data_IF_357031119054
#
_entry.id   IF_357031119054
#
_cell.length_a   1.000
_cell.length_b   1.000
_cell.length_c   1.000
_cell.angle_alpha   90.00
_cell.angle_beta   90.00
_cell.angle_gamma   90.00
#
_symmetry.space_group_name_H-M   'P 1'
#
loop_
_entity.id
_entity.type
_entity.pdbx_description
1 polymer ?
#
# COMPACT_ATOMS: atom_id res chain seq x y z
N UNK A 1 7.67 28.06 18.08
CA UNK A 1 7.94 29.49 18.53
C UNK A 1 6.58 30.44 18.41
N UNK A 2 6.60 30.46 16.99
CA UNK A 2 5.14 31.30 16.36
C UNK A 2 3.94 30.82 16.65
N UNK A 3 3.85 29.80 17.09
CA UNK A 3 2.51 28.75 17.59
C UNK A 3 2.42 29.15 19.07
N UNK A 4 3.51 29.02 20.11
CA UNK A 4 3.28 30.03 20.86
C UNK A 4 2.72 31.64 21.55
N UNK A 5 3.09 32.25 20.41
CA UNK A 5 2.58 33.91 20.58
C UNK A 5 1.60 33.82 19.92
N UNK A 6 0.74 32.95 19.53
CA UNK A 6 -0.47 32.71 18.48
C UNK A 6 -1.17 32.33 19.37
N UNK A 7 -1.08 31.75 20.96
CA UNK A 7 -1.87 31.08 21.68
C UNK A 7 -2.10 32.26 23.09
N UNK A 8 -0.39 32.24 23.21
CA UNK A 8 -0.67 33.42 24.75
C UNK A 8 0.64 34.75 24.47
N UNK A 9 0.86 35.17 24.21
CA UNK A 9 1.73 36.49 23.87
C UNK A 9 2.29 36.41 25.31
N UNK A 10 1.75 36.63 26.24
CA UNK A 10 2.78 37.21 27.64
C UNK A 10 3.16 35.78 28.27
N UNK A 11 3.17 35.05 28.10
CA UNK A 11 3.80 33.47 28.39
C UNK A 11 5.00 33.28 27.69
N UNK A 12 5.59 33.60 26.45
CA UNK A 12 6.43 33.19 25.49
C UNK A 12 7.65 32.50 26.26
N UNK A 13 8.59 33.87 26.85
CA UNK A 13 9.14 34.01 27.75
C UNK A 13 9.60 32.02 28.81
N UNK A 14 8.32 32.17 29.28
CA UNK A 14 8.15 30.98 30.39
C UNK A 14 8.41 29.84 29.52
N UNK A 15 8.43 29.53 28.39
CA UNK A 15 8.47 28.48 27.36
C UNK A 15 9.89 28.25 26.77
N UNK A 16 10.60 29.22 26.53
CA UNK A 16 11.34 29.30 26.18
C UNK A 16 12.39 28.42 28.01
N UNK A 17 12.01 28.84 29.02
CA UNK A 17 12.76 28.42 29.75
C UNK A 17 12.68 26.62 30.45
N UNK A 18 11.90 25.88 29.96
CA UNK A 18 11.36 24.62 29.77
C UNK A 18 12.47 23.80 28.94
N UNK A 19 13.51 23.21 29.70
CA UNK A 19 14.33 22.35 29.16
C UNK A 19 13.53 21.25 28.71
N UNK A 20 13.03 20.49 27.81
CA UNK A 20 12.54 19.64 27.40
C UNK A 20 13.48 18.04 26.88
N UNK A 21 13.89 17.64 27.66
CA UNK A 21 14.82 16.36 27.15
C UNK A 21 13.99 15.88 25.92
N UNK A 22 15.08 15.26 25.23
CA UNK A 22 14.01 14.37 23.97
C UNK A 22 13.35 13.23 24.35
N UNK A 23 13.93 13.13 25.58
CA UNK A 23 12.76 11.27 26.30
C UNK A 23 11.25 12.04 27.05
N UNK A 24 11.81 13.09 27.25
CA UNK A 24 10.27 14.56 27.54
C UNK A 24 9.43 14.67 26.72
N UNK A 25 9.77 14.93 25.70
CA UNK A 25 9.34 15.15 24.40
C UNK A 25 8.23 14.05 23.85
N UNK A 26 8.89 12.73 23.70
CA UNK A 26 8.94 11.49 23.33
C UNK A 26 7.48 11.42 24.23
N UNK A 27 8.10 11.02 25.65
CA UNK A 27 6.99 10.78 26.66
C UNK A 27 5.51 11.06 26.51
N UNK A 28 5.14 12.41 26.11
CA UNK A 28 4.38 13.49 26.28
C UNK A 28 4.08 13.04 24.54
N UNK A 29 4.47 13.12 23.55
CA UNK A 29 3.87 12.95 22.25
C UNK A 29 3.29 11.27 22.66
N UNK A 30 3.61 9.81 22.95
CA UNK A 30 2.98 8.80 23.74
C UNK A 30 1.92 9.30 24.12
N UNK A 31 1.95 9.88 25.39
CA UNK A 31 0.69 9.97 26.00
C UNK A 31 -0.62 10.80 25.20
N UNK A 32 -0.07 11.92 24.66
CA UNK A 32 -1.00 12.68 23.91
C UNK A 32 -1.76 11.72 22.71
N UNK A 33 -0.92 10.66 22.29
CA UNK A 33 -1.12 9.70 21.37
C UNK A 33 -2.03 8.75 21.81
N UNK A 34 -1.55 8.36 23.28
CA UNK A 34 -2.65 7.14 23.73
C UNK A 34 -4.04 7.77 24.65
N UNK A 35 -4.33 9.14 24.73
CA UNK A 35 -5.33 9.71 24.97
C UNK A 35 -6.04 10.07 24.32
N UNK A 36 -5.54 10.37 22.66
CA UNK A 36 -6.38 10.60 21.40
C UNK A 36 -7.10 9.76 21.49
N UNK A 37 -6.30 8.25 21.12
CA UNK A 37 -6.95 7.18 20.95
C UNK A 37 -7.73 6.66 21.97
N UNK A 38 -7.98 6.22 23.59
CA UNK A 38 -8.60 6.19 24.20
C UNK A 38 -9.97 7.50 24.05
N UNK A 39 -10.00 8.13 23.69
CA UNK A 39 -11.43 9.58 23.75
C UNK A 39 -12.10 9.11 22.29
N UNK A 40 -10.96 8.60 21.31
CA UNK A 40 -11.56 8.18 20.25
C UNK A 40 -12.74 6.95 19.96
N UNK A 41 -12.01 6.02 21.25
CA UNK A 41 -12.68 4.70 21.33
C UNK A 41 -13.92 4.28 21.97
N UNK A 42 -13.72 5.64 22.92
CA UNK A 42 -14.88 6.07 24.05
C UNK A 42 -16.08 6.61 23.20
N UNK A 43 -15.47 7.69 21.73
CA UNK A 43 -16.90 8.55 21.37
C UNK A 43 -17.31 7.43 20.39
N UNK A 44 -16.79 5.88 19.95
CA UNK A 44 -17.06 5.33 19.00
C UNK A 44 -18.40 4.11 19.41
N UNK A 45 -17.21 3.93 20.96
CA UNK A 45 -18.45 2.70 21.65
C UNK A 45 -19.92 3.49 22.20
N UNK A 46 -20.22 4.79 22.55
CA UNK A 46 -20.69 5.68 23.44
C UNK A 46 -21.80 5.84 22.68
N UNK A 47 -21.82 6.28 21.20
CA UNK A 47 -22.34 6.59 20.36
C UNK A 47 -22.54 5.56 18.85
N UNK A 48 -23.96 5.19 18.74
CA UNK A 48 -24.50 4.31 17.62
C UNK A 48 -24.06 5.29 16.11
N UNK A 49 -22.59 5.68 16.19
CA UNK A 49 -22.20 6.48 15.13
C UNK A 49 -22.05 6.12 13.95
N UNK A 50 -22.73 6.94 12.85
CA UNK A 50 -22.71 6.77 11.63
C UNK A 50 -20.99 7.40 10.72
N UNK A 51 -20.11 6.92 10.48
CA UNK A 51 -19.01 7.01 10.57
C UNK A 51 -18.02 6.75 8.92
N UNK A 52 -17.48 7.77 8.72
CA UNK A 52 -16.74 7.76 6.96
C UNK A 52 -15.16 8.08 7.60
N UNK A 53 -14.56 7.48 6.62
CA UNK A 53 -13.17 7.67 6.62
C UNK A 53 -12.77 8.67 5.45
N UNK A 54 -12.20 10.16 5.76
CA UNK A 54 -11.47 10.75 4.95
C UNK A 54 -10.13 10.58 5.15
N UNK A 55 -8.93 10.66 3.64
CA UNK A 55 -7.82 10.19 3.51
C UNK A 55 -7.26 11.81 2.47
N UNK A 56 -5.96 11.85 3.18
CA UNK A 56 -5.49 13.06 3.42
C UNK A 56 -3.99 12.83 2.92
N UNK A 57 -3.21 13.56 2.00
CA UNK A 57 -1.44 13.47 2.24
C UNK A 57 -0.86 14.69 2.22
N UNK A 58 0.07 14.64 3.65
CA UNK A 58 1.26 15.29 3.10
C UNK A 58 2.84 15.16 3.10
N UNK A 59 3.31 15.62 3.88
CA UNK A 59 5.21 15.67 3.85
C UNK A 59 5.91 15.24 4.87
N UNK A 60 6.22 14.69 5.45
CA UNK A 60 7.46 14.67 6.47
C UNK A 60 8.27 15.42 6.07
N UNK A 61 9.54 15.53 7.13
CA UNK A 61 10.34 16.39 7.24
C UNK A 61 11.51 16.36 5.94
N UNK A 62 11.30 14.71 5.48
CA UNK A 62 12.74 14.69 4.08
C UNK A 62 11.44 14.29 3.16
N UNK A 63 10.15 15.07 3.21
CA UNK A 63 9.38 15.02 2.05
C UNK A 63 8.85 13.88 1.39
N UNK A 64 8.97 12.47 2.37
CA UNK A 64 8.27 11.64 2.30
C UNK A 64 6.59 11.76 2.52
N UNK A 65 5.78 10.94 1.37
CA UNK A 65 4.65 11.03 1.79
C UNK A 65 3.78 10.53 2.29
N UNK A 66 2.59 11.26 3.31
CA UNK A 66 2.17 10.91 4.74
C UNK A 66 0.52 10.65 4.17
N UNK A 67 0.33 9.10 4.17
CA UNK A 67 -1.17 8.99 4.56
C UNK A 67 -1.47 9.68 5.59
N UNK A 68 -2.41 10.81 5.71
CA UNK A 68 -3.10 10.84 7.15
C UNK A 68 -4.54 10.57 6.69
N UNK A 69 -5.15 9.62 7.62
CA UNK A 69 -6.58 9.35 7.61
C UNK A 69 -7.04 9.69 8.96
N UNK A 70 -8.61 10.15 8.47
CA UNK A 70 -9.36 11.05 9.61
C UNK A 70 -10.45 10.18 9.44
N UNK A 71 -10.97 9.70 11.00
CA UNK A 71 -12.85 9.36 10.78
C UNK A 71 -13.34 10.72 10.77
N UNK A 72 -14.56 10.53 9.97
CA UNK A 72 -16.04 11.82 10.49
C UNK A 72 -16.88 10.73 11.36
N UNK A 73 -17.13 11.29 12.37
CA UNK A 73 -18.69 10.95 12.91
C UNK A 73 -19.53 11.72 12.96
N UNK A 74 -20.75 11.27 12.87
CA UNK A 74 -22.07 12.23 13.10
C UNK A 74 -22.57 11.71 14.59
N UNK A 75 -22.95 12.63 15.23
CA UNK A 75 -23.63 12.89 16.69
C UNK A 75 -24.64 12.70 16.70
N UNK A 76 -25.88 12.48 17.11
CA UNK A 76 -26.96 12.56 17.31
C UNK A 76 -27.52 13.69 17.35
N UNK A 77 -27.03 14.85 17.46
CA UNK A 77 -27.07 16.32 17.62
C UNK A 77 -27.19 16.66 16.18
N UNK A 78 -26.19 15.51 15.03
CA UNK A 78 -26.46 15.95 13.85
C UNK A 78 -25.12 16.91 13.07
N UNK A 79 -24.04 16.73 14.59
CA UNK A 79 -22.93 17.32 14.27
C UNK A 79 -21.83 16.43 13.72
N UNK A 80 -21.03 16.89 12.43
CA UNK A 80 -19.98 16.07 12.15
C UNK A 80 -18.66 16.38 12.76
N UNK A 81 -17.89 15.46 13.68
CA UNK A 81 -16.88 15.49 14.39
C UNK A 81 -15.84 14.81 13.56
N UNK A 82 -15.01 15.51 12.96
CA UNK A 82 -13.53 14.57 12.55
C UNK A 82 -12.28 14.68 13.49
N UNK A 83 -11.66 13.43 13.15
CA UNK A 83 -10.43 12.97 14.59
C UNK A 83 -9.66 12.38 13.63
N UNK A 84 -8.44 13.17 13.68
CA UNK A 84 -7.12 12.00 13.40
C UNK A 84 -7.80 10.52 14.24
N UNK A 85 -7.22 9.37 13.02
CA UNK A 85 -7.25 8.36 13.38
C UNK A 85 -5.74 7.63 12.98
N UNK A 86 -5.19 7.64 11.95
CA UNK A 86 -4.23 7.28 11.47
C UNK A 86 -3.28 7.87 10.40
N UNK A 87 -1.40 7.34 11.11
CA UNK A 87 -0.58 8.05 9.66
C UNK A 87 -0.02 7.27 9.83
N UNK A 88 0.72 6.90 8.12
CA UNK A 88 1.35 5.80 7.77
C UNK A 88 2.18 6.80 6.33
N UNK A 89 3.60 6.80 6.52
CA UNK A 89 4.51 7.01 5.86
C UNK A 89 4.23 6.23 4.25
N UNK A 90 3.93 7.05 3.65
CA UNK A 90 3.26 6.08 1.95
C UNK A 90 4.95 6.26 1.39
N UNK A 91 5.76 5.20 0.78
CA UNK A 91 6.49 4.89 -0.14
C UNK A 91 5.88 5.58 -1.88
N UNK A 92 5.16 6.23 -1.89
CA UNK A 92 4.75 7.33 -3.31
C UNK A 92 3.53 7.67 -2.45
N UNK A 93 3.20 8.73 -3.99
CA UNK A 93 1.71 9.87 -3.61
C UNK A 93 0.40 9.10 -3.09
N UNK A 94 -0.64 9.94 -2.94
CA UNK A 94 -1.95 9.78 -3.36
C UNK A 94 -2.51 9.49 -4.49
N UNK A 95 -1.86 10.16 -5.22
CA UNK A 95 -2.03 10.38 -6.82
C UNK A 95 -1.48 9.32 -7.58
N UNK A 96 -0.34 8.39 -6.42
CA UNK A 96 -0.40 7.45 -7.65
C UNK A 96 -1.14 6.07 -7.44
N UNK A 97 -1.90 6.03 -6.43
CA UNK A 97 -3.12 5.17 -6.09
C UNK A 97 -4.06 5.29 -7.31
N UNK A 98 -4.50 6.97 -7.69
CA UNK A 98 -5.26 7.16 -8.94
C UNK A 98 -4.95 6.83 -9.55
N UNK A 99 -3.45 7.16 -10.06
CA UNK A 99 -2.77 6.47 -11.58
C UNK A 99 -2.62 5.17 -11.82
N UNK A 100 -2.46 4.44 -10.70
CA UNK A 100 -2.37 2.95 -10.68
C UNK A 100 -3.88 2.13 -11.19
N UNK A 101 -5.08 2.70 -10.56
CA UNK A 101 -5.95 2.44 -10.81
C UNK A 101 -6.57 3.05 -12.02
N UNK A 102 -5.98 3.58 -12.35
CA UNK A 102 -6.57 4.24 -13.81
C UNK A 102 -5.53 3.61 -15.15
N UNK A 103 -4.52 3.23 -14.76
CA UNK A 103 -3.90 2.00 -15.37
C UNK A 103 -4.26 0.92 -15.23
N UNK A 104 -5.06 -0.16 -14.17
CA UNK A 104 -5.43 -0.88 -14.64
C UNK A 104 -6.71 -1.01 -15.19
N UNK A 105 -7.83 -0.22 -15.03
CA UNK A 105 -9.36 -0.44 -15.76
C UNK A 105 -8.51 -0.09 -17.35
N UNK A 106 -7.34 0.55 -17.84
CA UNK A 106 -7.10 0.52 -19.73
C UNK A 106 -6.33 -1.20 -19.71
N UNK A 107 -5.96 -1.41 -18.82
CA UNK A 107 -4.71 -2.70 -19.37
C UNK A 107 -5.58 -4.25 -18.62
N UNK A 108 -6.18 -4.09 -17.70
CA UNK A 108 -6.65 -5.03 -17.08
C UNK A 108 -8.48 -5.71 -17.40
N UNK A 109 -9.06 -6.79 -17.54
CA UNK A 109 -10.51 -6.80 -16.87
C UNK A 109 -10.86 -6.77 -15.22
N UNK A 110 -9.86 -7.35 -15.28
CA UNK A 110 -10.14 -7.15 -13.46
C UNK A 110 -9.82 -5.90 -12.61
N UNK A 111 -10.88 -5.39 -11.93
CA UNK A 111 -10.57 -4.29 -11.54
C UNK A 111 -11.05 -4.71 -10.20
N UNK A 112 -10.26 -3.16 -9.21
CA UNK A 112 -10.35 -3.13 -7.82
C UNK A 112 -10.78 -1.66 -7.30
N UNK A 113 -11.27 -1.80 -6.35
CA UNK A 113 -12.38 -0.34 -5.89
C UNK A 113 -10.80 0.40 -5.05
N UNK A 114 -10.80 1.58 -5.27
CA UNK A 114 -9.63 2.35 -4.53
C UNK A 114 -9.35 1.76 -2.98
N UNK A 115 -10.43 1.46 -1.99
CA UNK A 115 -10.18 1.05 -1.21
C UNK A 115 -9.08 -0.13 -0.94
N UNK A 116 -9.44 -1.24 -1.86
CA UNK A 116 -8.22 -2.42 -2.30
C UNK A 116 -7.30 -1.87 -2.34
N UNK A 117 -6.83 -1.13 -3.12
CA UNK A 117 -5.39 -0.47 -3.62
C UNK A 117 -4.81 -0.10 -1.88
N UNK A 118 -5.76 0.82 -1.49
CA UNK A 118 -5.47 1.88 -0.17
C UNK A 118 -4.89 0.09 1.25
N UNK A 119 -5.77 -0.64 0.98
CA UNK A 119 -5.89 -1.49 1.99
C UNK A 119 -4.16 -2.68 1.78
N UNK A 120 -3.01 -2.30 0.13
CA UNK A 120 -2.42 -3.02 0.23
C UNK A 120 -1.39 -2.56 0.52
N UNK A 121 -1.05 -0.68 0.06
CA UNK A 121 -0.21 0.12 0.38
C UNK A 121 0.07 0.41 1.90
N UNK A 122 -1.27 0.13 3.01
CA UNK A 122 -1.45 0.39 3.97
C UNK A 122 -1.01 -0.60 4.88
N UNK A 123 -1.45 -1.65 4.67
CA UNK A 123 -0.67 -2.92 5.58
C UNK A 123 0.68 -3.35 4.75
N UNK A 124 0.79 -3.61 3.72
CA UNK A 124 2.48 -3.51 3.12
C UNK A 124 3.03 -2.65 2.11
N UNK A 125 3.56 -1.58 2.75
CA UNK A 125 3.65 -0.35 1.79
C UNK A 125 5.41 -0.51 0.66
N UNK A 126 6.05 -1.58 1.54
CA UNK A 126 6.97 -2.20 0.99
C UNK A 126 7.43 -2.78 -0.07
N UNK A 127 6.42 -3.69 -0.05
CA UNK A 127 5.82 -4.68 -1.46
C UNK A 127 5.46 -4.31 -2.71
N UNK A 128 4.95 -3.13 -2.75
CA UNK A 128 4.09 -2.73 -3.95
C UNK A 128 5.28 -1.43 -4.60
N UNK A 129 5.29 -1.64 -6.48
CA UNK A 129 6.08 -0.77 -6.61
C UNK A 129 5.54 -0.23 -7.86
N UNK A 130 5.76 1.24 -8.33
CA UNK A 130 5.38 1.93 -9.79
C UNK A 130 6.50 1.97 -10.63
N UNK A 131 6.49 2.05 -12.02
CA UNK A 131 7.67 2.27 -12.74
C UNK A 131 6.64 3.80 -13.56
N UNK A 132 7.57 4.70 -13.44
CA UNK A 132 6.91 6.06 -13.80
C UNK A 132 8.30 6.44 -14.91
N UNK A 133 7.18 7.12 -15.81
CA UNK A 133 8.54 7.96 -17.38
C UNK A 133 7.54 9.65 -17.31
N UNK A 134 8.61 10.38 -16.60
CA UNK A 134 7.63 11.72 -16.21
C UNK A 134 6.97 11.60 -15.52
N UNK A 135 5.63 12.57 -15.81
CA UNK A 135 4.91 12.03 -14.00
C UNK A 135 3.38 11.51 -15.15
N UNK A 136 3.34 10.28 -15.26
CA UNK A 136 2.82 9.07 -15.64
C UNK A 136 3.63 7.70 -15.24
N UNK A 137 2.25 6.91 -14.61
CA UNK A 137 2.99 5.64 -14.23
C UNK A 137 2.44 4.89 -15.36
N UNK A 138 3.75 4.27 -15.93
CA UNK A 138 3.76 2.72 -17.56
C UNK A 138 3.90 1.73 -16.64
N UNK A 139 4.01 1.37 -15.47
CA UNK A 139 3.90 0.14 -15.04
C UNK A 139 3.39 -0.18 -13.38
N UNK A 140 2.85 -0.84 -12.46
CA UNK A 140 3.27 -1.06 -11.44
C UNK A 140 2.93 -2.56 -11.10
N UNK A 141 3.32 -2.65 -9.96
CA UNK A 141 3.17 -4.24 -8.96
C UNK A 141 2.49 -3.76 -7.74
N UNK A 142 0.57 -4.55 -7.77
CA UNK A 142 0.30 -4.45 -6.12
C UNK A 142 0.46 -6.00 -5.62
N UNK A 143 1.21 -5.75 -4.61
CA UNK A 143 1.61 -7.44 -3.79
C UNK A 143 1.42 -6.78 -2.60
N UNK A 144 0.74 -8.69 -1.74
CA UNK A 144 0.61 -8.84 -0.34
C UNK A 144 1.19 -9.77 0.14
N UNK A 145 1.33 -9.84 1.51
CA UNK A 145 1.43 -10.77 2.19
C UNK A 145 0.00 -11.79 2.52
N UNK A 146 0.05 -13.01 2.41
CA UNK A 146 -0.97 -14.01 3.45
C UNK A 146 -1.22 -13.95 4.13
N UNK A 147 -2.38 -13.79 4.81
CA UNK A 147 -2.58 -13.45 6.23
C UNK A 147 -3.50 -14.63 6.87
N UNK A 148 -3.53 -15.75 6.17
CA UNK A 148 -4.23 -17.32 6.81
C UNK A 148 -2.98 -18.34 6.99
N UNK A 149 -2.39 -17.99 8.62
CA UNK A 149 -1.27 -18.43 8.77
C UNK A 149 -1.09 -19.79 9.40
N UNK A 150 -1.60 -20.64 8.11
CA UNK A 150 -1.26 -22.24 8.39
C UNK A 150 -0.26 -22.79 8.01
N UNK A 151 0.49 -21.82 6.73
CA UNK A 151 1.69 -22.07 5.92
C UNK A 151 2.38 -21.24 6.31
N UNK A 152 3.70 -21.63 6.14
CA UNK A 152 4.53 -20.53 5.92
C UNK A 152 4.26 -19.05 5.37
N UNK A 153 4.99 -18.13 5.88
CA UNK A 153 5.00 -16.91 5.34
C UNK A 153 5.12 -16.60 3.91
N UNK A 154 4.24 -16.02 3.01
CA UNK A 154 4.48 -16.41 1.44
C UNK A 154 3.54 -14.83 0.88
N UNK A 155 4.40 -14.36 -0.11
CA UNK A 155 3.78 -13.05 -0.96
C UNK A 155 3.09 -13.56 -1.85
N UNK A 156 2.05 -12.50 -2.18
CA UNK A 156 1.19 -12.47 -3.34
C UNK A 156 0.71 -11.81 -4.21
N UNK A 157 1.08 -11.77 -5.70
CA UNK A 157 0.68 -10.64 -6.83
C UNK A 157 -0.54 -10.68 -7.06
N UNK A 158 -0.88 -9.82 -6.29
CA UNK A 158 -2.45 -9.34 -6.60
C UNK A 158 -3.14 -9.14 -8.47
N UNK A 159 -1.68 -7.90 -8.67
CA UNK A 159 -1.56 -7.14 -9.83
C UNK A 159 -0.53 -6.65 -10.57
N UNK A 160 -0.42 -7.04 -11.78
CA UNK A 160 1.04 -6.09 -12.21
C UNK A 160 0.94 -6.58 -13.79
N UNK A 161 0.63 -4.58 -13.97
CA UNK A 161 0.16 -4.00 -15.33
C UNK A 161 1.82 -3.38 -15.95
N UNK A 162 2.11 -3.49 -17.33
CA UNK A 162 3.05 -2.38 -17.61
C UNK A 162 1.99 -2.22 -18.62
N UNK A 163 2.15 -0.51 -19.08
CA UNK A 163 0.92 0.02 -19.26
C UNK A 163 1.24 0.30 -21.52
N UNK A 164 0.19 -0.45 -21.90
CA UNK A 164 -0.08 -0.43 -23.22
C UNK A 164 -0.15 0.59 -24.07
N UNK A 165 0.44 1.38 -24.37
CA UNK A 165 0.00 2.46 -25.37
C UNK A 165 -0.20 3.87 -24.58
N UNK A 166 0.46 4.82 -24.09
CA UNK A 166 0.16 6.03 -23.87
C UNK A 166 -0.48 6.78 -24.92
N UNK A 167 -2.10 7.24 -24.85
CA UNK A 167 -1.98 7.88 -26.22
C UNK A 167 -1.26 9.30 -26.78
N UNK A 168 -0.56 10.24 -25.66
CA UNK A 168 0.12 10.91 -25.78
C UNK A 168 1.52 10.60 -26.60
N UNK A 169 1.98 9.72 -26.07
CA UNK A 169 3.41 8.43 -26.32
C UNK A 169 3.28 7.52 -27.66
N UNK A 170 3.72 7.58 -28.56
CA UNK A 170 3.87 6.61 -29.80
C UNK A 170 4.72 5.53 -29.33
N UNK A 171 5.13 5.10 -27.82
CA UNK A 171 6.12 4.62 -27.46
C UNK A 171 5.26 3.15 -26.96
N UNK A 172 5.40 1.77 -27.14
CA UNK A 172 4.99 0.90 -26.36
C UNK A 172 6.47 -0.02 -25.17
N UNK A 173 6.08 0.30 -23.81
CA UNK A 173 7.03 0.32 -22.92
C UNK A 173 6.65 -1.56 -23.27
N UNK A 174 6.44 -2.26 -23.77
CA UNK A 174 6.54 -3.76 -23.67
C UNK A 174 7.93 -3.99 -23.90
N UNK A 175 9.09 -5.20 -23.68
CA UNK A 175 9.83 -5.56 -23.83
C UNK A 175 11.52 -4.36 -23.14
N UNK A 176 10.93 -3.73 -22.31
CA UNK A 176 11.96 -2.80 -21.86
C UNK A 176 12.38 -3.62 -20.61
N UNK A 177 12.06 -4.65 -20.25
CA UNK A 177 12.40 -5.02 -18.77
C UNK A 177 11.72 -4.75 -17.50
N UNK A 178 10.93 -3.44 -17.80
CA UNK A 178 9.70 -3.03 -16.68
C UNK A 178 9.16 -4.15 -15.96
N UNK A 179 8.15 -5.09 -16.11
CA UNK A 179 7.35 -5.99 -15.28
C UNK A 179 8.59 -7.10 -14.84
N UNK A 180 9.80 -7.51 -15.41
CA UNK A 180 10.37 -8.10 -14.80
C UNK A 180 11.59 -7.44 -13.90
N UNK A 181 11.62 -6.02 -13.91
CA UNK A 181 12.42 -5.11 -12.58
C UNK A 181 10.76 -5.10 -11.44
N UNK A 182 10.06 -4.76 -11.87
CA UNK A 182 9.04 -4.59 -11.07
C UNK A 182 9.15 -5.66 -10.16
N UNK A 183 8.66 -7.01 -10.81
CA UNK A 183 8.44 -8.32 -10.14
C UNK A 183 9.59 -8.80 -9.42
N UNK A 184 10.93 -8.52 -9.20
CA UNK A 184 11.86 -8.77 -9.17
C UNK A 184 12.24 -7.98 -8.02
N UNK A 185 12.22 -6.83 -7.52
CA UNK A 185 11.69 -5.72 -6.39
C UNK A 185 10.86 -6.15 -5.84
N UNK A 186 9.64 -6.25 -5.52
CA UNK A 186 8.44 -7.15 -5.27
C UNK A 186 9.08 -8.03 -4.64
N UNK A 187 9.37 -8.80 -5.19
CA UNK A 187 9.56 -10.67 -4.30
C UNK A 187 10.95 -10.65 -3.48
N UNK A 188 11.99 -9.80 -3.92
CA UNK A 188 12.99 -9.20 -2.56
C UNK A 188 12.58 -8.32 -1.60
N UNK A 189 11.96 -7.82 -1.23
CA UNK A 189 11.19 -7.17 -0.47
C UNK A 189 10.39 -7.85 0.70
N UNK A 190 9.33 -8.81 -0.04
CA UNK A 190 8.85 -10.49 0.21
C UNK A 190 9.58 -10.77 1.03
N UNK A 191 10.76 -11.42 0.69
CA UNK A 191 12.10 -11.61 1.68
C UNK A 191 12.22 -10.80 2.71
N UNK A 192 13.01 -10.00 2.57
CA UNK A 192 13.63 -8.62 3.08
C UNK A 192 12.93 -8.43 4.11
N UNK A 193 11.52 -8.29 4.11
CA UNK A 193 10.84 -7.47 5.05
C UNK A 193 10.15 -8.48 5.63
N UNK A 194 9.33 -9.58 5.13
CA UNK A 194 8.32 -10.36 5.73
C UNK A 194 9.04 -11.78 6.02
N UNK A 195 9.91 -12.26 5.21
CA UNK A 195 10.76 -13.81 5.66
C UNK A 195 9.66 -14.52 4.49
N UNK A 196 9.23 -14.10 3.55
CA UNK A 196 8.56 -15.17 2.34
C UNK A 196 9.32 -15.84 2.20
N UNK A 197 9.05 -17.38 2.14
CA UNK A 197 9.51 -18.62 1.59
C UNK A 197 9.16 -18.60 0.23
N UNK A 198 8.04 -18.02 0.02
CA UNK A 198 7.59 -17.95 -1.68
C UNK A 198 6.95 -17.17 -1.98
N UNK A 199 6.45 -16.86 -3.23
CA UNK A 199 5.28 -15.97 -3.86
C UNK A 199 4.68 -16.65 -5.12
N UNK A 200 3.40 -16.24 -5.02
CA UNK A 200 2.02 -16.74 -5.50
C UNK A 200 1.93 -15.98 -6.49
N UNK A 201 1.02 -15.81 -7.67
CA UNK A 201 0.12 -15.44 -8.70
C UNK A 201 -1.07 -16.72 -9.86
N UNK A 202 -2.09 -15.50 -9.69
CA UNK A 202 -2.64 -16.16 -10.51
C UNK A 202 -2.61 -15.40 -12.18
N UNK A 203 -2.79 -16.43 -13.30
CA UNK A 203 -2.88 -16.25 -14.18
C UNK A 203 -4.06 -17.08 -15.07
N UNK A 204 -4.30 -15.90 -16.37
CA UNK A 204 -5.86 -16.57 -17.24
C UNK A 204 -5.00 -17.92 -18.36
N UNK A 205 -5.64 -18.60 -18.39
CA UNK A 205 -4.97 -19.56 -19.23
C UNK A 205 -4.78 -19.45 -20.59
N UNK A 206 -5.48 -18.39 -21.45
CA UNK A 206 -5.05 -17.89 -22.52
C UNK A 206 -4.15 -17.00 -22.51
N UNK A 207 -3.65 -16.28 -21.51
CA UNK A 207 -2.70 -14.76 -21.45
C UNK A 207 -1.22 -15.54 -21.63
N UNK A 208 -0.84 -16.22 -22.89
CA UNK A 208 0.10 -16.82 -23.24
C UNK A 208 1.39 -15.55 -22.53
N UNK A 209 1.16 -14.35 -23.15
CA UNK A 209 2.30 -13.47 -22.51
C UNK A 209 2.56 -13.28 -21.39
N UNK A 210 1.79 -12.67 -20.29
CA UNK A 210 1.81 -13.33 -19.22
C UNK A 210 2.42 -14.69 -18.69
N UNK A 211 2.31 -15.72 -19.16
CA UNK A 211 2.87 -16.85 -18.45
C UNK A 211 3.94 -17.19 -19.24
N UNK A 212 4.57 -16.82 -20.35
CA UNK A 212 6.05 -16.69 -20.75
C UNK A 212 6.66 -16.14 -19.93
N UNK A 213 6.39 -14.91 -19.38
CA UNK A 213 6.68 -13.60 -18.77
C UNK A 213 7.38 -14.49 -17.66
N UNK A 214 6.35 -15.30 -16.49
CA UNK A 214 6.10 -15.71 -15.39
C UNK A 214 7.07 -17.05 -15.34
N UNK A 215 6.89 -17.85 -16.30
CA UNK A 215 7.60 -19.19 -16.30
C UNK A 215 8.97 -19.31 -16.91
N UNK A 216 8.95 -18.63 -18.06
CA UNK A 216 10.45 -18.91 -18.74
C UNK A 216 11.53 -17.42 -17.95
N UNK A 217 11.21 -16.34 -17.70
CA UNK A 217 11.95 -15.39 -17.38
C UNK A 217 12.15 -15.16 -16.13
N UNK A 218 10.81 -15.30 -14.94
CA UNK A 218 11.30 -15.02 -14.06
C UNK A 218 10.62 -16.35 -12.89
N UNK A 219 10.97 -17.44 -13.27
CA UNK A 219 10.94 -18.87 -12.91
C UNK A 219 9.97 -19.15 -11.75
N UNK A 220 8.86 -18.60 -12.58
CA UNK A 220 7.40 -19.43 -11.56
C UNK A 220 7.37 -20.98 -12.04
N UNK A 221 6.86 -21.85 -11.05
CA UNK A 221 6.19 -22.82 -12.14
C UNK A 221 4.89 -22.64 -11.47
N UNK A 222 3.88 -23.52 -12.28
CA UNK A 222 2.52 -24.25 -12.34
C UNK A 222 2.43 -24.81 -11.00
N UNK A 223 1.59 -24.53 -10.10
CA UNK A 223 1.22 -25.40 -8.92
C UNK A 223 -0.12 -26.54 -9.12
N UNK A 224 -0.58 -25.76 -9.86
CA UNK A 224 -2.36 -25.98 -9.79
C UNK A 224 -3.04 -25.57 -11.30
N UNK A 225 -4.14 -26.17 -11.26
CA UNK A 225 -4.90 -25.25 -12.42
C UNK A 225 -6.64 -24.84 -11.66
N UNK A 226 -6.77 -23.58 -12.10
CA UNK A 226 -8.10 -23.38 -10.89
C UNK A 226 -9.17 -22.94 -11.90
N UNK A 227 -9.89 -24.50 -11.82
CA UNK A 227 -11.24 -24.43 -12.95
C UNK A 227 -12.01 -23.03 -12.36
N UNK A 228 -12.73 -22.33 -13.81
CA UNK A 228 -13.79 -21.36 -13.29
C UNK A 228 -13.40 -20.20 -12.57
N UNK A 229 -11.84 -19.58 -12.11
CA UNK A 229 -11.57 -18.86 -11.41
C UNK A 229 -12.01 -17.05 -11.80
N UNK A 230 -11.87 -16.94 -13.08
CA UNK A 230 -12.29 -16.04 -13.12
C UNK A 230 -14.11 -15.76 -13.49
N UNK A 231 -14.24 -14.11 -13.30
CA UNK A 231 -15.66 -14.01 -13.30
C UNK A 231 -16.79 -14.32 -14.46
N UNK A 232 -16.18 -14.38 -15.96
CA UNK A 232 -15.76 -14.60 -16.91
C UNK A 232 -16.24 -16.30 -17.43
N UNK A 233 -15.97 -17.27 -16.71
CA UNK A 233 -15.73 -18.72 -16.13
C UNK A 233 -14.60 -18.66 -16.67
N UNK A 234 -13.05 -18.65 -17.15
CA UNK A 234 -12.28 -18.63 -17.54
C UNK A 234 -11.49 -19.25 -16.40
N UNK A 235 -10.09 -20.43 -16.31
CA UNK A 235 -9.25 -21.30 -15.60
C UNK A 235 -8.51 -20.38 -15.32
N UNK A 236 -7.73 -20.36 -14.86
CA UNK A 236 -6.31 -19.76 -14.18
C UNK A 236 -5.31 -20.75 -13.75
N UNK A 237 -4.25 -20.94 -14.19
CA UNK A 237 -2.60 -21.31 -13.33
C UNK A 237 -2.59 -20.68 -12.55
N UNK A 238 -2.66 -21.35 -10.72
CA UNK A 238 -2.32 -21.09 -9.66
C UNK A 238 -0.42 -21.04 -9.76
N UNK A 239 0.16 -20.44 -9.67
CA UNK A 239 1.88 -20.66 -10.07
C UNK A 239 2.45 -19.76 -8.86
N UNK A 240 3.63 -20.46 -8.27
CA UNK A 240 4.37 -20.28 -6.90
C UNK A 240 6.15 -20.00 -7.59
N UNK A 241 6.69 -19.37 -7.09
CA UNK A 241 8.28 -19.35 -7.04
C UNK A 241 8.86 -19.62 -5.56
N UNK A 242 9.79 -20.35 -5.36
CA UNK A 242 10.43 -20.00 -4.09
C UNK A 242 11.07 -18.32 -4.07
N UNK A 243 11.42 -17.47 -2.95
CA UNK A 243 12.20 -16.42 -2.87
C UNK A 243 13.96 -16.40 -2.82
N UNK A 244 14.05 -17.91 -1.99
CA UNK A 244 15.20 -18.18 -1.28
C UNK A 244 15.51 -19.18 -2.43
N UNK A 245 16.71 -19.48 -3.16
CA UNK A 245 17.52 -20.61 -3.63
C UNK A 245 17.21 -21.94 -2.75
N UNK A 246 16.94 -23.02 -2.65
CA UNK A 246 17.21 -24.04 -1.67
C UNK A 246 18.55 -24.47 -1.62
N UNK A 247 19.37 -23.90 -1.06
CA UNK A 247 20.29 -24.13 -0.06
C UNK A 247 19.98 -25.73 -0.59
N UNK A 248 20.64 -26.49 -1.12
CA UNK A 248 21.34 -27.85 -1.41
C UNK A 248 22.34 -28.11 -0.15
N UNK A 249 21.93 -28.48 0.90
CA UNK A 249 22.88 -29.02 1.84
C UNK A 249 24.07 -30.04 1.12
N UNK A 250 25.11 -29.46 0.61
CA UNK A 250 25.90 -30.54 0.21
C UNK A 250 26.52 -31.43 1.75
#
# INVERSE_FOLDING_TARGET
>A
MESVKCIDPDKEHNFEAIPLSRDTIQRRQFHIAEHLNLSLLQKLNSQTTLFSLAIDESNDICDSAQLIIFIRTLSFDFEIHENFLSMKSLPGNVEDLIKMQHCNLLCLPENYQLKYYSYHLLSWPQISYVAESGNQIVGYVLAKMEEEAVQAPHGHITSLVVHLNIPAVKRTYRKYGIARKLMELACQAMDECFGAEKVTLHVRISNRPAYNLYNNSLGFSVTNVEPKYYADGEDAYAMSRPVRPFLNNA
#
